data_IF_132859250881
#
_entry.id   IF_132859250881
#
_cell.length_a   1.000
_cell.length_b   1.000
_cell.length_c   1.000
_cell.angle_alpha   90.00
_cell.angle_beta   90.00
_cell.angle_gamma   90.00
#
_symmetry.space_group_name_H-M   'P 1'
#
loop_
_entity.id
_entity.type
_entity.pdbx_description
1 polymer ?
#
# COMPACT_ATOMS: atom_id res chain seq x y z
N UNK A 1 39.73 -42.80 11.61
CA UNK A 1 38.16 -42.24 10.25
C UNK A 1 38.67 -40.82 10.63
N UNK A 2 39.18 -40.04 9.82
CA UNK A 2 38.77 -38.25 9.63
C UNK A 2 37.40 -38.09 9.43
N UNK A 3 37.02 -37.00 10.31
CA UNK A 3 35.67 -36.24 10.16
C UNK A 3 35.82 -35.50 9.18
N UNK A 4 35.42 -35.48 7.89
CA UNK A 4 35.18 -34.89 7.06
C UNK A 4 34.02 -33.20 7.52
N UNK A 5 34.80 -31.85 7.87
CA UNK A 5 33.83 -30.91 8.53
C UNK A 5 33.39 -29.56 6.96
N UNK A 6 32.15 -30.31 7.00
CA UNK A 6 31.61 -29.72 5.64
C UNK A 6 31.48 -27.64 6.06
N UNK A 7 32.45 -27.30 5.60
CA UNK A 7 32.42 -25.73 5.23
C UNK A 7 31.25 -25.50 5.37
N UNK A 8 31.23 -23.69 5.23
CA UNK A 8 29.78 -23.17 4.70
C UNK A 8 29.83 -23.21 3.67
N UNK A 9 28.40 -23.44 3.09
CA UNK A 9 27.82 -23.63 1.55
C UNK A 9 27.72 -21.99 1.35
N UNK A 10 28.52 -21.75 0.19
CA UNK A 10 28.61 -20.33 -0.36
C UNK A 10 27.81 -20.79 -1.06
N UNK A 11 26.28 -19.62 -0.85
CA UNK A 11 24.99 -19.92 -1.80
C UNK A 11 25.88 -19.00 -3.07
N UNK A 12 25.47 -19.97 -4.01
CA UNK A 12 25.90 -19.17 -5.92
C UNK A 12 25.36 -18.03 -6.37
N UNK A 13 25.69 -16.97 -6.06
CA UNK A 13 25.37 -15.92 -6.51
C UNK A 13 24.88 -15.82 -8.04
N UNK A 14 24.07 -16.01 -8.56
CA UNK A 14 23.34 -15.29 -10.02
C UNK A 14 22.72 -16.55 -10.85
N UNK A 15 22.02 -17.45 -9.93
CA UNK A 15 21.42 -18.13 -10.90
C UNK A 15 19.60 -17.39 -11.18
N UNK A 16 19.80 -17.04 -12.58
CA UNK A 16 18.17 -16.64 -12.63
C UNK A 16 17.36 -17.43 -11.91
N UNK A 17 16.72 -16.68 -10.58
CA UNK A 17 15.49 -17.57 -10.42
C UNK A 17 14.19 -17.67 -11.52
N UNK A 18 13.91 -18.92 -12.43
CA UNK A 18 13.22 -18.44 -13.92
C UNK A 18 11.91 -18.95 -12.79
N UNK A 19 11.33 -17.68 -12.77
CA UNK A 19 9.78 -17.65 -11.98
C UNK A 19 8.89 -18.27 -12.67
N UNK A 20 8.38 -19.20 -12.68
CA UNK A 20 7.21 -19.59 -13.20
C UNK A 20 5.96 -18.54 -13.20
N UNK A 21 4.97 -18.79 -14.16
CA UNK A 21 3.91 -18.40 -14.23
C UNK A 21 3.20 -18.19 -13.11
N UNK A 22 2.58 -16.76 -12.68
CA UNK A 22 1.52 -16.33 -11.23
C UNK A 22 0.51 -17.69 -12.09
N UNK A 23 -0.30 -18.54 -10.89
CA UNK A 23 -1.18 -19.26 -11.16
C UNK A 23 -2.55 -18.59 -11.41
N UNK A 24 -3.51 -18.62 -12.06
CA UNK A 24 -4.57 -17.98 -12.55
C UNK A 24 -5.54 -18.54 -11.29
N UNK A 25 -6.05 -17.64 -10.49
CA UNK A 25 -7.72 -18.51 -9.96
C UNK A 25 -7.89 -17.76 -8.83
N UNK A 26 -8.88 -18.69 -8.15
CA UNK A 26 -9.26 -18.00 -6.55
C UNK A 26 -8.66 -19.05 -5.37
N UNK A 27 -8.32 -20.49 -6.40
CA UNK A 27 -7.51 -21.22 -5.37
C UNK A 27 -6.79 -20.35 -3.92
N UNK A 28 -6.77 -20.82 -3.22
CA UNK A 28 -5.99 -20.56 -2.08
C UNK A 28 -4.67 -21.90 -2.04
N UNK A 29 -3.57 -21.44 -2.40
CA UNK A 29 -2.54 -22.34 -2.27
C UNK A 29 -1.38 -22.08 -1.41
N UNK A 30 -0.75 -22.65 -0.66
CA UNK A 30 0.21 -23.08 0.41
C UNK A 30 1.53 -21.83 -0.40
N UNK A 31 2.35 -21.79 1.02
CA UNK A 31 3.53 -20.89 0.44
C UNK A 31 4.11 -21.50 -0.37
N UNK A 32 4.56 -21.21 -1.64
CA UNK A 32 5.29 -21.80 -2.82
C UNK A 32 6.76 -20.97 -3.09
N UNK A 33 7.13 -20.72 -4.56
CA UNK A 33 8.48 -20.25 -5.18
C UNK A 33 7.81 -18.61 -5.09
N UNK A 34 6.37 -18.07 -5.66
CA UNK A 34 6.28 -16.75 -5.67
C UNK A 34 6.59 -15.94 -4.25
N UNK A 35 6.41 -16.65 -3.41
CA UNK A 35 5.94 -16.28 -1.76
C UNK A 35 7.57 -16.34 -1.72
N UNK A 36 8.42 -17.29 -1.57
CA UNK A 36 9.97 -17.12 -1.30
C UNK A 36 10.49 -15.95 -2.26
N UNK A 37 10.16 -15.71 -3.69
CA UNK A 37 10.71 -14.93 -4.18
C UNK A 37 10.05 -13.18 -3.67
N UNK A 38 8.95 -13.10 -3.28
CA UNK A 38 8.87 -11.66 -2.83
C UNK A 38 9.52 -11.32 -1.60
N UNK A 39 9.76 -12.64 -0.61
CA UNK A 39 10.57 -12.30 0.74
C UNK A 39 12.31 -12.06 0.38
N UNK A 40 12.49 -12.57 -1.01
CA UNK A 40 13.90 -11.44 -1.21
C UNK A 40 14.15 -10.03 -0.85
N UNK A 41 12.78 -9.64 -1.42
CA UNK A 41 12.76 -8.24 -1.47
C UNK A 41 13.86 -7.37 -2.36
N UNK A 42 13.90 -8.20 -3.40
CA UNK A 42 15.35 -7.63 -4.56
C UNK A 42 14.45 -6.65 -5.42
N UNK A 43 13.70 -5.68 -4.54
CA UNK A 43 12.93 -4.60 -5.64
C UNK A 43 13.60 -3.26 -4.81
N UNK A 44 14.30 -2.45 -6.03
CA UNK A 44 14.96 -1.44 -5.80
C UNK A 44 14.12 -0.31 -5.08
N UNK A 45 12.93 -0.32 -6.15
CA UNK A 45 12.00 0.22 -5.33
C UNK A 45 11.22 0.22 -3.59
N UNK A 46 11.91 -0.85 -3.19
CA UNK A 46 11.01 -1.37 -1.76
C UNK A 46 12.34 -0.79 -0.77
N UNK A 47 13.61 -0.25 -1.73
CA UNK A 47 15.13 -0.46 -0.57
C UNK A 47 15.32 1.27 -1.38
N UNK A 48 16.21 1.74 0.40
CA UNK A 48 16.56 2.95 0.13
C UNK A 48 18.24 2.54 0.72
N UNK A 49 19.27 3.01 0.08
CA UNK A 49 20.43 2.39 -0.19
C UNK A 49 20.51 0.54 0.21
N UNK A 50 20.77 0.21 1.76
CA UNK A 50 20.22 -1.11 2.20
C UNK A 50 19.12 -1.38 2.89
N UNK A 51 18.56 -0.42 3.26
CA UNK A 51 17.25 -0.71 4.02
C UNK A 51 16.03 -0.62 3.53
N UNK A 52 14.99 -1.24 3.77
CA UNK A 52 13.65 -1.25 3.70
C UNK A 52 12.82 0.52 3.90
N UNK A 53 12.26 0.62 2.57
CA UNK A 53 11.89 2.41 2.66
C UNK A 53 10.74 2.32 3.61
N UNK A 54 9.95 1.77 4.04
CA UNK A 54 8.27 1.77 4.53
C UNK A 54 8.85 1.04 6.30
N UNK A 55 8.01 1.33 7.09
CA UNK A 55 7.49 0.43 8.32
C UNK A 55 7.20 -0.77 7.86
N UNK A 56 6.14 -0.31 7.32
CA UNK A 56 5.08 -1.69 6.49
C UNK A 56 6.00 -2.70 5.94
N UNK A 57 6.62 -2.40 4.74
CA UNK A 57 8.11 -3.20 4.27
C UNK A 57 8.61 -4.05 5.40
N UNK A 58 8.90 -3.42 6.16
CA UNK A 58 9.84 -3.96 7.57
C UNK A 58 8.86 -5.15 8.07
N UNK A 59 8.09 -4.37 8.46
CA UNK A 59 6.69 -5.34 9.44
C UNK A 59 5.98 -6.89 8.53
N UNK A 60 5.79 -6.93 7.57
CA UNK A 60 5.82 -7.43 6.22
C UNK A 60 6.71 -8.34 5.88
N UNK A 61 7.77 -8.17 6.43
CA UNK A 61 9.26 -8.74 6.20
C UNK A 61 9.63 -9.63 7.14
N UNK A 62 9.27 -9.90 8.14
CA UNK A 62 9.58 -10.41 9.46
C UNK A 62 7.96 -11.48 9.51
N UNK A 63 6.93 -11.55 8.86
CA UNK A 63 6.04 -12.10 8.89
C UNK A 63 5.99 -13.62 8.19
N UNK A 64 5.56 -14.95 8.55
CA UNK A 64 5.99 -15.82 8.15
C UNK A 64 5.23 -15.77 6.46
N UNK A 65 5.26 -16.35 5.13
CA UNK A 65 4.26 -16.55 4.04
C UNK A 65 3.75 -17.52 4.24
N UNK A 66 2.27 -17.43 4.49
CA UNK A 66 0.77 -18.21 4.51
C UNK A 66 0.83 -18.81 2.87
N UNK A 67 0.67 -17.99 2.13
CA UNK A 67 -0.08 -18.58 0.93
C UNK A 67 1.00 -18.23 -0.32
N UNK A 68 0.28 -18.85 -1.71
CA UNK A 68 1.00 -18.61 -2.93
C UNK A 68 0.40 -17.55 -3.23
N UNK A 69 1.07 -16.65 -4.19
CA UNK A 69 0.76 -14.94 -4.80
C UNK A 69 -0.34 -16.22 -6.44
N UNK A 70 -1.39 -15.62 -6.19
CA UNK A 70 -2.32 -15.94 -6.94
C UNK A 70 -2.92 -14.19 -7.58
N UNK A 71 -3.44 -14.68 -9.54
CA UNK A 71 -3.64 -13.54 -9.59
C UNK A 71 -4.96 -14.04 -10.25
N UNK A 72 -6.23 -12.79 -10.45
CA UNK A 72 -7.68 -13.53 -11.31
C UNK A 72 -7.21 -13.39 -12.68
N UNK A 73 -8.14 -14.04 -12.69
CA UNK A 73 -8.59 -14.82 -14.80
C UNK A 73 -8.30 -13.33 -15.85
N UNK A 74 -9.04 -12.80 -15.05
CA UNK A 74 -8.76 -11.67 -16.32
C UNK A 74 -7.72 -10.88 -17.36
N UNK A 75 -6.45 -11.33 -16.85
CA UNK A 75 -5.14 -10.96 -17.83
C UNK A 75 -4.16 -12.09 -17.37
N UNK A 76 -4.18 -12.61 -19.13
CA UNK A 76 -2.98 -13.34 -18.91
C UNK A 76 -1.28 -12.44 -18.90
N UNK A 77 -0.82 -13.05 -17.53
CA UNK A 77 0.38 -12.46 -17.08
C UNK A 77 1.57 -13.31 -17.14
N UNK A 78 2.57 -12.70 -17.89
CA UNK A 78 3.94 -13.17 -18.13
C UNK A 78 4.53 -13.22 -16.69
N UNK A 79 5.36 -14.12 -16.18
CA UNK A 79 6.54 -13.66 -15.12
C UNK A 79 6.61 -12.47 -14.90
N UNK A 80 7.53 -11.92 -16.05
CA UNK A 80 8.24 -10.90 -15.88
C UNK A 80 7.43 -9.55 -16.03
N UNK A 81 5.92 -9.58 -16.88
CA UNK A 81 5.14 -8.50 -16.89
C UNK A 81 4.92 -8.31 -15.65
N UNK A 82 4.04 -9.46 -14.84
CA UNK A 82 3.93 -9.16 -13.96
C UNK A 82 4.81 -8.94 -12.43
N UNK A 83 5.80 -9.36 -12.57
CA UNK A 83 6.97 -8.75 -11.45
C UNK A 83 7.57 -7.54 -11.89
N UNK A 84 7.75 -6.74 -13.15
CA UNK A 84 7.98 -5.39 -13.50
C UNK A 84 6.60 -5.10 -12.88
N UNK A 85 5.06 -5.13 -12.65
CA UNK A 85 4.42 -4.21 -12.19
C UNK A 85 4.78 -4.32 -10.38
N UNK A 86 5.11 -5.12 -10.22
CA UNK A 86 4.88 -5.21 -8.60
C UNK A 86 6.09 -4.41 -8.59
N UNK A 87 7.36 -4.41 -8.55
CA UNK A 87 8.30 -3.21 -8.93
C UNK A 87 8.47 -1.70 -9.05
N UNK A 88 7.02 -1.41 -10.22
CA UNK A 88 7.07 0.24 -10.24
C UNK A 88 6.78 0.42 -9.22
N UNK A 89 6.58 0.29 -7.85
CA UNK A 89 6.24 0.86 -6.35
C UNK A 89 6.42 0.08 -5.47
N UNK A 90 6.70 0.67 -4.37
CA UNK A 90 6.73 0.44 -2.92
C UNK A 90 5.39 -0.30 -2.24
N UNK A 91 4.67 0.68 -2.91
CA UNK A 91 3.03 0.03 -2.22
C UNK A 91 2.73 -0.81 -3.12
N UNK A 92 2.89 -1.64 -4.43
CA UNK A 92 2.79 -2.41 -5.20
C UNK A 92 3.70 -3.58 -4.86
N UNK A 93 4.77 -3.49 -3.82
CA UNK A 93 5.61 -4.73 -3.06
C UNK A 93 4.71 -4.84 -1.91
N UNK A 94 4.84 -3.67 -1.43
CA UNK A 94 3.68 -3.73 0.24
C UNK A 94 2.22 -4.78 -0.18
N UNK A 95 1.51 -4.63 -1.00
CA UNK A 95 0.43 -5.19 -1.47
C UNK A 95 0.39 -6.57 -2.24
N UNK A 96 1.58 -6.87 -2.53
CA UNK A 96 1.74 -8.09 -2.89
C UNK A 96 2.84 -8.77 -1.80
N UNK A 97 3.18 -8.06 -0.86
CA UNK A 97 3.90 -8.85 0.19
C UNK A 97 3.07 -9.62 1.28
N UNK A 98 1.80 -8.31 1.46
CA UNK A 98 0.68 -8.26 2.19
C UNK A 98 -0.43 -9.17 1.77
N UNK A 99 -0.48 -9.73 0.47
CA UNK A 99 -1.25 -10.63 -0.08
C UNK A 99 -0.58 -11.59 0.01
N UNK A 100 0.48 -12.14 0.40
CA UNK A 100 1.39 -13.59 0.41
C UNK A 100 1.14 -14.14 2.43
N UNK A 101 1.28 -12.68 3.13
CA UNK A 101 1.60 -13.46 4.67
C UNK A 101 0.21 -12.68 5.62
N UNK A 102 -0.50 -12.37 4.85
CA UNK A 102 -2.04 -11.37 5.51
C UNK A 102 -2.85 -13.00 5.74
N UNK A 103 -3.88 -12.46 6.62
CA UNK A 103 -4.74 -13.52 6.74
C UNK A 103 -6.15 -13.29 5.73
N UNK A 104 -6.79 -14.28 5.12
CA UNK A 104 -7.91 -14.16 4.84
C UNK A 104 -9.05 -13.19 5.22
N UNK A 105 -10.30 -12.54 4.65
CA UNK A 105 -10.84 -11.34 5.46
C UNK A 105 -11.99 -12.65 4.98
N UNK A 106 -12.50 -12.84 5.90
CA UNK A 106 -13.98 -13.45 5.81
C UNK A 106 -15.20 -12.47 4.74
N UNK A 107 -15.18 -11.66 5.24
CA UNK A 107 -16.67 -10.42 4.31
C UNK A 107 -15.13 -9.69 3.41
N UNK A 108 -15.49 -9.89 2.00
CA UNK A 108 -14.86 -9.46 0.92
C UNK A 108 -15.16 -7.82 1.11
N UNK A 109 -14.03 -6.90 0.53
CA UNK A 109 -14.31 -5.49 0.26
C UNK A 109 -15.45 -5.40 -1.00
N UNK A 110 -15.59 -3.70 -0.84
CA UNK A 110 -16.35 -3.48 -2.12
C UNK A 110 -15.83 -3.77 -3.70
N UNK A 111 -14.25 -3.44 -3.83
CA UNK A 111 -13.51 -3.85 -4.91
C UNK A 111 -13.59 -5.44 -5.09
N UNK A 112 -13.12 -6.38 -4.25
CA UNK A 112 -13.03 -7.76 -4.32
C UNK A 112 -14.22 -8.33 -4.93
N UNK A 113 -15.62 -7.69 -4.54
CA UNK A 113 -16.84 -8.13 -4.79
C UNK A 113 -17.11 -7.21 -6.30
N UNK A 114 -16.60 -6.31 -6.74
CA UNK A 114 -16.54 -5.49 -8.01
C UNK A 114 -15.35 -6.27 -9.03
N UNK A 115 -14.73 -7.45 -8.72
CA UNK A 115 -13.36 -8.39 -9.43
C UNK A 115 -12.50 -6.99 -9.74
N UNK A 116 -12.38 -5.67 -9.23
CA UNK A 116 -11.52 -4.61 -9.42
C UNK A 116 -10.23 -5.04 -8.67
N UNK A 117 -9.19 -5.20 -9.14
CA UNK A 117 -7.49 -5.31 -9.31
C UNK A 117 -7.35 -6.47 -9.38
N UNK A 118 -5.76 -7.00 -9.01
CA UNK A 118 -4.67 -8.32 -9.73
C UNK A 118 -5.22 -9.17 -8.35
N UNK A 119 -5.43 -9.12 -7.35
CA UNK A 119 -5.56 -10.00 -6.61
C UNK A 119 -7.06 -10.98 -6.52
N UNK A 120 -6.97 -12.31 -6.49
CA UNK A 120 -8.37 -12.38 -5.96
C UNK A 120 -9.15 -12.48 -4.80
N UNK A 121 -8.42 -12.27 -3.53
CA UNK A 121 -8.70 -12.36 -2.43
C UNK A 121 -8.50 -10.92 -1.59
N UNK A 122 -9.66 -10.03 -0.61
CA UNK A 122 -8.81 -9.70 0.39
C UNK A 122 -8.14 -10.02 1.80
N UNK A 123 -7.58 -9.19 2.09
CA UNK A 123 -6.31 -9.97 3.36
C UNK A 123 -5.78 -9.15 4.42
N UNK A 124 -6.01 -9.13 5.01
CA UNK A 124 -6.16 -8.52 6.32
C UNK A 124 -4.64 -8.50 7.05
N UNK A 125 -3.65 -7.88 7.17
CA UNK A 125 -2.49 -7.96 8.00
C UNK A 125 -2.63 -7.57 9.47
N UNK A 126 -2.67 -8.46 9.95
CA UNK A 126 -2.84 -8.04 11.65
C UNK A 126 -1.07 -7.52 11.96
N UNK A 127 -0.83 -6.68 12.88
CA UNK A 127 -0.03 -5.67 13.28
C UNK A 127 0.86 -5.18 12.48
N UNK A 128 0.57 -4.98 11.30
CA UNK A 128 0.93 -3.67 10.36
C UNK A 128 -0.19 -2.24 10.97
N UNK A 129 0.00 -1.15 11.42
CA UNK A 129 -0.52 -0.53 12.08
C UNK A 129 -0.49 0.83 10.47
N UNK A 130 -0.15 0.54 9.47
CA UNK A 130 -0.56 0.94 7.80
C UNK A 130 -0.47 -0.09 7.02
N UNK A 131 -1.74 -0.77 6.92
CA UNK A 131 -2.18 -1.12 5.55
C UNK A 131 -3.68 -0.99 5.32
N UNK A 132 -3.50 -0.33 4.22
CA UNK A 132 -4.81 -0.04 3.81
C UNK A 132 -5.90 -1.02 2.98
N UNK A 133 -6.88 -0.63 3.73
CA UNK A 133 -7.76 -1.51 3.19
C UNK A 133 -8.60 -0.25 2.27
N UNK A 134 -8.81 -0.97 1.28
CA UNK A 134 -9.53 0.06 -0.02
C UNK A 134 -11.11 1.03 0.37
N UNK A 135 -11.24 0.33 1.62
CA UNK A 135 -12.37 1.24 2.11
C UNK A 135 -12.57 1.94 2.94
N UNK A 136 -11.48 2.54 3.09
CA UNK A 136 -10.97 4.03 3.65
C UNK A 136 -11.22 3.85 5.12
N UNK A 137 -10.85 2.93 6.23
CA UNK A 137 -11.19 2.95 7.22
C UNK A 137 -9.80 3.62 7.92
N UNK A 138 -9.22 4.59 7.68
CA UNK A 138 -8.14 5.35 8.23
C UNK A 138 -8.68 6.38 9.17
N UNK A 139 -10.23 6.51 8.96
CA UNK A 139 -10.80 7.96 9.51
C UNK A 139 -11.05 7.34 11.41
N UNK A 140 -10.82 6.28 11.92
CA UNK A 140 -11.03 5.93 13.40
C UNK A 140 -9.84 6.06 13.92
N UNK A 141 -8.66 5.99 13.48
CA UNK A 141 -7.23 5.63 14.46
C UNK A 141 -6.35 7.20 13.99
N UNK A 142 -7.13 7.77 13.19
CA UNK A 142 -6.69 9.08 12.68
C UNK A 142 -7.46 10.24 13.86
N UNK A 143 -8.84 9.99 13.54
CA UNK A 143 -9.33 10.79 14.48
C UNK A 143 -9.42 9.95 16.28
N UNK A 144 -8.83 8.99 16.86
CA UNK A 144 -8.73 8.93 17.57
C UNK A 144 -6.95 9.40 18.37
N UNK A 145 -6.21 9.09 17.53
CA UNK A 145 -4.67 9.93 17.50
C UNK A 145 -4.91 11.50 17.90
N UNK A 146 -5.63 11.99 16.87
CA UNK A 146 -6.15 13.75 16.97
C UNK A 146 -6.79 14.24 18.20
N UNK A 147 -7.92 13.37 18.61
CA UNK A 147 -8.56 13.10 20.17
C UNK A 147 -7.80 12.98 21.22
N UNK A 148 -6.95 11.68 21.01
CA UNK A 148 -5.94 11.92 22.17
C UNK A 148 -4.90 13.16 22.23
N UNK A 149 -4.04 13.11 20.98
CA UNK A 149 -3.72 15.03 20.56
C UNK A 149 -4.23 15.89 21.72
N UNK A 150 -5.39 16.21 21.13
CA UNK A 150 -6.58 17.28 21.68
C UNK A 150 -6.27 17.16 23.49
N UNK A 151 -6.49 15.96 23.84
CA UNK A 151 -6.72 15.73 25.42
C UNK A 151 -5.31 15.69 25.92
N UNK A 152 -4.25 15.24 25.25
CA UNK A 152 -3.08 15.73 25.90
C UNK A 152 -2.78 17.38 25.84
N UNK A 153 -3.05 17.68 24.48
CA UNK A 153 -3.35 19.22 24.91
C UNK A 153 -3.68 20.15 25.55
N UNK A 154 -5.28 19.39 26.53
CA UNK A 154 -5.60 20.24 27.50
C UNK A 154 -5.02 19.98 28.94
N UNK A 155 -4.45 18.52 29.07
CA UNK A 155 -3.81 18.51 30.53
C UNK A 155 -2.90 19.35 30.38
N UNK A 156 -1.57 19.40 29.03
CA UNK A 156 -0.50 20.02 29.33
C UNK A 156 -1.46 21.77 29.65
N UNK A 157 -2.28 22.21 29.25
CA UNK A 157 -2.44 23.53 29.55
C UNK A 157 -2.69 24.21 30.61
N UNK A 158 -3.40 23.09 31.37
CA UNK A 158 -3.67 22.96 33.10
C UNK A 158 -2.33 23.42 33.67
N UNK A 159 -1.43 22.41 33.22
CA UNK A 159 0.38 22.20 33.80
C UNK A 159 0.89 23.84 33.84
N UNK A 160 0.71 24.55 32.30
CA UNK A 160 1.04 25.48 32.24
C UNK A 160 0.87 26.99 32.54
N UNK A 161 -0.20 26.82 33.81
CA UNK A 161 -0.34 28.07 34.91
C UNK A 161 0.73 28.77 35.45
N UNK A 162 1.37 27.61 36.06
CA UNK A 162 2.33 28.44 36.48
C UNK A 162 4.24 28.33 36.30
N UNK A 163 4.03 28.59 34.79
CA UNK A 163 5.52 28.96 33.96
C UNK A 163 5.88 30.24 33.91
N UNK A 164 6.89 31.09 34.63
CA UNK A 164 6.87 32.49 34.31
C UNK A 164 7.45 32.96 33.09
N UNK A 165 6.33 33.96 32.54
CA UNK A 165 6.73 35.04 31.41
C UNK A 165 7.04 34.77 29.83
N UNK A 166 8.26 34.09 30.27
CA UNK A 166 9.39 34.08 28.78
C UNK A 166 8.95 33.08 27.86
N UNK A 167 8.66 31.89 28.37
CA UNK A 167 8.06 30.81 27.68
C UNK A 167 6.88 30.50 27.08
N UNK A 168 6.02 31.38 28.23
CA UNK A 168 4.55 31.16 27.53
C UNK A 168 4.32 32.10 26.23
N UNK A 169 4.95 32.90 25.75
CA UNK A 169 4.68 33.40 24.28
C UNK A 169 5.45 32.78 23.76
N UNK A 170 6.63 32.04 23.54
CA UNK A 170 7.13 30.83 22.66
C UNK A 170 6.02 29.96 22.48
N UNK A 171 5.68 29.30 23.84
CA UNK A 171 4.76 28.83 23.71
C UNK A 171 3.35 28.74 22.68
N UNK A 172 2.62 29.80 23.11
CA UNK A 172 1.98 30.39 22.62
C UNK A 172 1.73 30.55 21.07
N UNK A 173 3.25 31.16 20.80
CA UNK A 173 3.41 31.22 19.15
C UNK A 173 3.35 30.00 18.86
N UNK A 174 4.39 29.37 19.32
CA UNK A 174 4.16 27.74 18.72
C UNK A 174 2.70 27.09 18.50
N UNK A 175 2.15 27.01 19.44
CA UNK A 175 0.43 26.62 20.24
C UNK A 175 -0.57 27.14 18.27
N UNK A 176 -0.18 28.40 18.11
CA UNK A 176 -1.08 29.35 17.50
C UNK A 176 -0.49 28.59 15.84
N UNK A 177 0.76 28.42 15.68
CA UNK A 177 1.42 27.60 14.53
C UNK A 177 1.18 26.20 14.63
N UNK A 178 0.69 25.16 15.39
CA UNK A 178 0.09 24.16 15.50
C UNK A 178 -1.07 24.07 14.87
N UNK A 179 -2.12 24.91 15.81
CA UNK A 179 -3.00 25.26 15.24
C UNK A 179 -4.11 25.68 13.98
N UNK A 180 -2.98 26.80 13.30
CA UNK A 180 -3.10 26.98 12.19
C UNK A 180 -3.15 25.81 11.07
N UNK A 181 -1.85 24.35 11.52
CA UNK A 181 -1.33 23.41 10.63
C UNK A 181 -2.96 22.73 11.06
N UNK A 182 -3.37 22.23 12.12
CA UNK A 182 -4.38 21.51 12.36
C UNK A 182 -5.94 21.88 11.17
N UNK A 183 -5.79 23.16 11.17
CA UNK A 183 -6.95 23.84 10.50
C UNK A 183 -6.89 23.86 8.93
N UNK A 184 -5.36 23.67 8.37
CA UNK A 184 -5.55 23.58 7.03
C UNK A 184 -5.16 22.28 6.80
N UNK A 185 -4.73 21.11 7.60
CA UNK A 185 -5.44 19.68 7.46
C UNK A 185 -6.82 19.36 7.42
N UNK A 186 -7.50 19.80 7.95
CA UNK A 186 -8.62 20.06 8.50
C UNK A 186 -9.59 20.08 6.97
N UNK A 187 -9.43 20.56 6.46
CA UNK A 187 -9.74 21.51 5.12
C UNK A 187 -9.67 20.98 3.79
N UNK A 188 -8.43 20.48 3.83
CA UNK A 188 -7.36 19.83 2.93
C UNK A 188 -8.64 18.46 3.36
N UNK A 189 -8.30 17.77 4.09
CA UNK A 189 -9.35 16.42 4.44
C UNK A 189 -11.34 16.74 3.92
N UNK A 190 -11.39 17.82 4.05
CA UNK A 190 -12.95 18.09 3.40
C UNK A 190 -13.20 18.38 2.16
N UNK A 191 -11.97 19.00 1.81
CA UNK A 191 -11.64 19.16 0.07
C UNK A 191 -12.33 17.63 -0.45
N UNK A 192 -11.00 16.73 0.17
CA UNK A 192 -11.24 15.34 -0.44
C UNK A 192 -12.34 14.52 -0.25
N UNK A 193 -12.97 14.94 0.98
CA UNK A 193 -14.28 13.87 1.38
C UNK A 193 -15.61 14.79 0.35
N UNK A 194 -15.74 15.78 -0.13
CA UNK A 194 -17.02 16.31 -1.13
C UNK A 194 -17.11 15.31 -1.89
N UNK A 195 -18.06 14.99 -1.93
CA UNK A 195 -18.73 14.68 -3.09
C UNK A 195 -18.72 15.23 -3.95
N UNK A 196 -17.61 14.02 -5.25
CA UNK A 196 -18.10 15.26 -6.96
C UNK A 196 -18.95 14.75 -6.91
N UNK A 197 -19.92 15.87 -7.67
CA UNK A 197 -21.04 16.21 -8.04
C UNK A 197 -21.22 15.96 -9.61
N UNK A 198 -21.81 14.89 -9.98
CA UNK A 198 -21.65 13.97 -11.34
C UNK A 198 -22.73 15.40 -11.42
N UNK A 199 -22.43 16.76 -12.09
CA UNK A 199 -22.83 17.34 -12.41
C UNK A 199 -22.69 17.25 -14.37
N UNK A 200 -23.41 16.59 -15.51
CA UNK A 200 -24.04 16.22 -16.21
C UNK A 200 -22.92 17.36 -17.50
N UNK A 201 -22.43 15.39 -17.88
CA UNK A 201 -21.70 15.63 -19.27
C UNK A 201 -23.00 15.77 -20.42
N UNK A 202 -23.32 17.33 -20.76
CA UNK A 202 -23.92 17.49 -22.06
C UNK A 202 -23.61 16.85 -23.27
N UNK A 203 -24.08 15.80 -23.68
CA UNK A 203 -24.24 14.97 -25.41
C UNK A 203 -23.60 16.05 -26.01
N UNK A 204 -22.73 16.58 -26.61
CA UNK A 204 -22.13 17.14 -28.09
C UNK A 204 -22.37 16.18 -29.09
N UNK A 205 -23.53 15.91 -29.59
CA UNK A 205 -23.98 15.61 -31.24
C UNK A 205 -24.01 16.29 -32.08
N UNK A 206 -23.07 15.73 -33.23
CA UNK A 206 -22.88 16.59 -34.40
C UNK A 206 -21.10 15.87 -34.65
N UNK A 207 -21.22 15.47 -36.15
CA UNK A 207 -22.04 15.28 -37.35
C UNK A 207 -21.03 14.17 -37.91
N UNK A 208 -21.78 13.17 -38.68
CA UNK A 208 -20.89 11.89 -39.51
C UNK A 208 -20.51 12.66 -41.45
N UNK A 209 -18.97 12.83 -41.25
CA UNK A 209 -18.45 13.70 -41.83
C UNK A 209 -18.04 12.34 -42.98
N UNK A 210 -19.12 12.90 -44.53
CA UNK A 210 -18.65 11.44 -45.56
C UNK A 210 -17.68 11.48 -46.10
N UNK A 211 -17.59 10.15 -46.59
CA UNK A 211 -16.36 9.39 -47.33
C UNK A 211 -15.65 9.92 -48.73
N UNK A 212 -14.59 10.11 -48.62
CA UNK A 212 -13.56 10.58 -50.36
C UNK A 212 -13.86 9.51 -51.30
N UNK A 213 -13.96 10.09 -52.33
CA UNK A 213 -13.99 9.23 -53.72
C UNK A 213 -12.87 8.99 -53.80
N UNK A 214 -12.17 7.58 -54.37
CA UNK A 214 -11.04 7.49 -55.41
C UNK A 214 -10.41 8.37 -56.49
N UNK A 215 -9.56 8.48 -56.72
CA UNK A 215 -9.02 9.36 -58.28
C UNK A 215 -7.72 8.45 -58.26
N UNK A 216 -8.29 7.75 -59.37
CA UNK A 216 -7.22 7.19 -60.23
C UNK A 216 -6.66 8.15 -60.87
N UNK A 217 -5.30 7.96 -61.18
CA UNK A 217 -4.69 8.76 -62.74
C UNK A 217 -3.34 7.53 -62.31
#
# INVERSE_FOLDING_TARGET
MPVRLLGPEEEPFGQPTTLEAVQPGTAVKPSGPWASHLKKLNYTVAKQRSMLKTHTLLALNDMEPRRELMVRDNRDRTPSSFEHNIAQSARHVEAALGYVVGGLCDTPCTHCKREIGPFPHCVRVVGCTAIVTPDGQLLTDIKAAITAAEACFSANHDIMKDAEGSTRAKLENQAIALRSHITHLQELCSAIAAPVDEGRLKKRRRQTGQPRPNRTF
#
